data_IF_308071305364
#
_entry.id   IF_308071305364
#
_cell.length_a   1.000
_cell.length_b   1.000
_cell.length_c   1.000
_cell.angle_alpha   90.00
_cell.angle_beta   90.00
_cell.angle_gamma   90.00
#
_symmetry.space_group_name_H-M   'P 1'
#
loop_
_entity.id
_entity.type
_entity.pdbx_description
1 polymer ?
#
# COMPACT_ATOMS: atom_id res chain seq x y z
N UNK A 1 11.06 -16.47 20.68
CA UNK A 1 13.36 -17.01 19.64
C UNK A 1 13.58 -18.20 19.49
N UNK A 2 13.48 -18.50 20.79
CA UNK A 2 14.15 -20.04 21.02
C UNK A 2 13.40 -21.13 19.69
N UNK A 3 11.69 -21.34 19.65
CA UNK A 3 11.94 -21.83 18.74
C UNK A 3 11.82 -21.72 17.21
N UNK A 4 12.29 -20.52 17.03
CA UNK A 4 12.49 -19.88 15.19
C UNK A 4 13.95 -20.45 15.25
N UNK A 5 14.93 -20.06 16.17
CA UNK A 5 16.17 -20.65 15.67
C UNK A 5 16.32 -22.26 16.25
N UNK A 6 15.42 -22.55 16.44
CA UNK A 6 15.67 -24.27 16.65
C UNK A 6 14.82 -24.92 15.42
N UNK A 7 14.25 -23.77 14.54
CA UNK A 7 13.09 -24.37 13.22
C UNK A 7 12.44 -25.21 13.61
N UNK A 8 11.53 -25.21 15.42
CA UNK A 8 10.17 -25.67 15.22
C UNK A 8 9.38 -24.64 14.82
N UNK A 9 9.42 -24.00 14.46
CA UNK A 9 8.09 -22.92 14.24
C UNK A 9 8.55 -21.91 14.01
N UNK A 10 8.62 -21.71 11.83
CA UNK A 10 8.78 -20.46 11.24
C UNK A 10 8.62 -19.56 11.62
N UNK A 11 8.69 -18.18 13.01
CA UNK A 11 8.02 -17.41 13.67
C UNK A 11 8.52 -15.79 12.43
N UNK A 12 9.57 -15.94 11.38
CA UNK A 12 10.34 -15.32 10.41
C UNK A 12 8.94 -15.53 9.22
N UNK A 13 8.39 -16.31 9.44
CA UNK A 13 7.62 -16.35 7.75
C UNK A 13 7.02 -14.75 7.78
N UNK A 14 6.20 -14.39 9.08
CA UNK A 14 5.19 -13.60 8.37
C UNK A 14 6.17 -12.28 8.89
N UNK A 15 5.89 -11.46 8.11
CA UNK A 15 6.91 -9.61 8.52
C UNK A 15 6.72 -8.66 7.67
N UNK A 16 7.49 -7.49 7.75
CA UNK A 16 7.49 -6.06 7.21
C UNK A 16 8.44 -6.56 6.21
N UNK A 17 8.16 -7.36 5.01
CA UNK A 17 8.66 -7.45 4.01
C UNK A 17 8.39 -6.92 2.71
N UNK A 18 7.38 -6.08 3.11
CA UNK A 18 6.60 -4.96 2.01
C UNK A 18 7.88 -3.93 1.93
N UNK A 19 7.71 -3.13 0.96
CA UNK A 19 8.27 -1.97 0.41
C UNK A 19 7.16 -1.15 0.80
N UNK A 20 7.07 0.57 1.33
CA UNK A 20 6.17 1.30 1.36
C UNK A 20 5.84 2.15 0.17
N UNK A 21 7.23 2.18 -0.77
CA UNK A 21 7.78 2.80 -1.92
C UNK A 21 9.05 1.95 -2.90
N UNK A 22 8.27 1.56 -3.72
CA UNK A 22 9.47 0.78 -4.99
C UNK A 22 9.05 1.16 -6.11
N UNK A 23 8.17 2.72 -6.72
CA UNK A 23 8.32 2.93 -7.64
C UNK A 23 9.41 3.81 -8.02
N UNK A 24 9.56 3.81 -9.04
CA UNK A 24 11.11 4.70 -9.25
C UNK A 24 11.73 3.60 -9.63
N UNK A 25 12.10 2.52 -9.56
CA UNK A 25 13.29 1.66 -8.92
C UNK A 25 13.36 0.79 -10.45
N UNK A 26 14.70 0.75 -10.69
CA UNK A 26 15.65 -0.26 -11.18
C UNK A 26 15.00 -1.75 -11.54
N UNK A 27 14.73 -2.44 -10.76
CA UNK A 27 14.20 -3.39 -10.79
C UNK A 27 12.63 -3.56 -11.79
N UNK A 28 12.17 -2.39 -11.81
CA UNK A 28 10.80 -2.00 -12.46
C UNK A 28 10.92 -1.13 -13.93
N UNK A 29 12.00 -1.05 -14.69
CA UNK A 29 12.77 -0.46 -15.43
C UNK A 29 12.88 -1.41 -16.79
N UNK A 30 11.88 -1.01 -17.86
CA UNK A 30 11.61 -2.05 -19.19
C UNK A 30 11.89 -0.56 -19.86
N UNK A 31 12.60 0.34 -19.81
CA UNK A 31 12.48 1.20 -20.90
C UNK A 31 13.63 0.98 -21.51
N UNK A 32 13.55 1.30 -22.55
CA UNK A 32 14.52 1.04 -23.67
C UNK A 32 15.86 1.76 -23.70
N UNK A 33 16.08 2.48 -22.63
CA UNK A 33 17.22 3.19 -22.34
C UNK A 33 18.01 3.11 -20.82
N UNK A 34 16.86 2.34 -19.78
CA UNK A 34 17.60 2.33 -18.46
C UNK A 34 17.14 3.70 -17.70
N UNK A 35 16.12 4.16 -18.10
CA UNK A 35 15.72 5.34 -17.00
C UNK A 35 14.30 4.96 -15.98
N UNK A 36 14.90 4.13 -15.10
CA UNK A 36 13.81 3.58 -14.09
C UNK A 36 13.38 4.11 -13.55
N UNK A 37 13.85 5.67 -12.85
CA UNK A 37 12.88 6.75 -12.42
C UNK A 37 12.19 7.59 -13.01
N UNK A 38 12.02 7.58 -14.02
CA UNK A 38 10.45 8.08 -15.24
C UNK A 38 9.53 7.08 -15.50
N UNK A 39 10.49 5.51 -15.73
CA UNK A 39 9.02 4.60 -16.74
C UNK A 39 8.34 3.80 -15.62
N UNK A 40 8.36 4.13 -14.57
CA UNK A 40 7.36 3.77 -13.36
C UNK A 40 7.18 4.97 -12.61
N UNK A 41 6.45 6.10 -13.05
CA UNK A 41 6.24 7.36 -11.73
C UNK A 41 5.38 6.41 -10.39
N UNK A 42 5.63 7.58 -9.76
CA UNK A 42 4.00 7.58 -8.99
C UNK A 42 3.12 7.35 -9.09
N UNK A 43 2.68 8.33 -10.74
CA UNK A 43 1.20 7.98 -10.69
C UNK A 43 0.37 6.63 -11.41
N UNK A 44 1.75 6.11 -12.05
CA UNK A 44 1.27 4.70 -12.74
C UNK A 44 1.47 3.96 -11.43
N UNK A 45 2.07 4.06 -10.03
CA UNK A 45 1.76 2.95 -8.96
C UNK A 45 0.64 2.45 -8.70
N UNK A 46 -0.23 3.07 -8.10
CA UNK A 46 -1.66 2.64 -8.54
C UNK A 46 -2.22 1.44 -9.14
N UNK A 47 -2.07 1.68 -10.47
CA UNK A 47 -2.52 1.31 -11.28
C UNK A 47 -2.00 0.21 -12.33
N UNK A 48 -0.48 -0.22 -11.55
CA UNK A 48 0.33 -0.94 -12.68
C UNK A 48 0.96 -2.63 -11.36
N UNK A 49 0.95 -3.70 -11.85
CA UNK A 49 0.82 -4.86 -11.47
C UNK A 49 2.46 -4.55 -11.10
N UNK A 50 3.12 -4.96 -10.19
CA UNK A 50 4.46 -5.11 -10.09
C UNK A 50 5.27 -6.35 -9.80
N UNK A 51 6.00 -6.43 -10.71
CA UNK A 51 6.75 -7.44 -11.08
C UNK A 51 7.87 -8.30 -10.06
N UNK A 52 8.43 -7.50 -9.46
CA UNK A 52 9.26 -8.02 -8.16
C UNK A 52 9.15 -7.86 -7.00
N UNK A 53 7.73 -7.40 -6.52
CA UNK A 53 7.36 -7.43 -5.44
C UNK A 53 6.02 -6.57 -5.44
N UNK A 54 5.63 -5.71 -4.21
CA UNK A 54 4.78 -4.83 -4.25
C UNK A 54 4.91 -3.87 -3.04
N UNK A 55 4.30 -2.65 -3.24
CA UNK A 55 3.97 -2.11 -1.40
C UNK A 55 2.92 -1.76 -1.04
N UNK A 56 2.90 -1.38 0.10
CA UNK A 56 1.54 -0.57 0.75
C UNK A 56 2.03 0.04 1.80
N UNK A 57 1.66 1.01 2.35
CA UNK A 57 1.86 1.48 4.29
C UNK A 57 1.59 0.53 5.06
N UNK A 58 2.50 0.64 6.26
CA UNK A 58 2.42 -0.75 7.05
C UNK A 58 2.14 -2.17 6.39
N UNK A 59 3.21 -2.20 5.48
CA UNK A 59 2.90 -3.69 4.88
C UNK A 59 3.71 -4.61 5.77
N UNK A 60 2.86 -6.16 5.53
CA UNK A 60 3.26 -6.94 6.32
C UNK A 60 2.49 -8.09 5.20
N UNK A 61 3.87 -9.01 4.78
CA UNK A 61 3.71 -10.44 3.96
C UNK A 61 4.48 -11.78 4.24
N UNK A 62 3.84 -12.64 3.80
CA UNK A 62 5.37 -13.67 3.92
C UNK A 62 6.22 -13.30 3.23
N UNK A 63 7.67 -13.88 3.85
CA UNK A 63 9.08 -13.62 3.09
C UNK A 63 9.61 -14.02 1.67
N UNK A 64 8.29 -14.46 1.00
CA UNK A 64 8.16 -14.41 -0.35
C UNK A 64 7.30 -13.50 -1.10
N UNK A 65 6.56 -12.93 -0.13
CA UNK A 65 5.70 -12.01 -0.73
C UNK A 65 4.56 -12.12 -1.62
N UNK A 66 3.62 -13.32 -1.19
CA UNK A 66 3.29 -14.14 -2.25
C UNK A 66 1.68 -13.24 -1.89
N UNK A 67 1.57 -12.80 0.06
CA UNK A 67 0.41 -12.86 0.22
C UNK A 67 0.79 -10.97 0.65
N UNK A 68 0.35 -9.93 0.43
CA UNK A 68 0.35 -8.75 1.10
C UNK A 68 -0.89 -8.52 2.02
N UNK A 69 -0.59 -7.64 3.50
CA UNK A 69 -1.27 -7.03 3.95
C UNK A 69 -0.70 -5.06 4.37
N UNK A 70 -1.93 -4.70 3.72
CA UNK A 70 -1.48 -3.38 3.68
C UNK A 70 -2.26 -2.14 4.77
N UNK A 71 -2.29 -1.14 4.39
CA UNK A 71 -2.97 0.22 4.80
C UNK A 71 -3.45 0.91 3.78
N UNK A 72 -4.55 1.24 3.40
CA UNK A 72 -4.94 2.48 2.04
C UNK A 72 -5.93 3.64 2.96
N UNK A 73 -5.58 4.57 2.91
CA UNK A 73 -6.25 5.54 3.50
C UNK A 73 -6.82 6.48 2.34
N UNK A 74 -7.75 7.59 3.28
CA UNK A 74 -8.45 8.99 2.56
C UNK A 74 -8.77 9.69 4.02
N UNK A 75 -8.17 11.52 3.60
CA UNK A 75 -8.82 11.91 4.47
C UNK A 75 -10.38 12.80 3.95
N UNK A 76 -10.72 12.10 2.89
CA UNK A 76 -12.33 12.65 2.13
C UNK A 76 -11.58 14.43 0.76
N UNK A 77 -9.96 14.60 0.87
CA UNK A 77 -9.50 16.02 0.49
C UNK A 77 -8.24 15.28 -0.68
N UNK A 78 -7.87 14.43 -0.65
CA UNK A 78 -6.70 13.81 -1.27
C UNK A 78 -7.49 13.23 -2.54
N UNK A 79 -6.54 13.63 -3.54
CA UNK A 79 -6.93 13.66 -4.96
C UNK A 79 -6.83 11.68 -5.32
N UNK A 80 -6.08 11.37 -4.23
CA UNK A 80 -5.71 9.32 -4.28
C UNK A 80 -6.03 9.44 -3.23
N UNK A 81 -6.27 7.39 -3.44
CA UNK A 81 -6.25 6.32 -2.25
C UNK A 81 -4.64 6.70 -1.90
N UNK A 82 -4.65 6.96 -0.59
CA UNK A 82 -2.85 6.66 0.21
C UNK A 82 -2.99 5.35 1.01
N UNK A 83 -1.95 4.88 -0.23
CA UNK A 83 -1.58 3.38 -0.04
C UNK A 83 -0.16 3.10 -0.04
N UNK A 84 0.57 4.30 -0.50
CA UNK A 84 2.22 4.08 -0.68
C UNK A 84 2.85 5.78 -0.29
N UNK A 85 3.80 5.38 0.75
CA UNK A 85 4.33 6.95 0.91
C UNK A 85 4.50 7.45 -0.45
N UNK A 86 4.12 9.00 -0.28
CA UNK A 86 5.09 9.41 -1.48
C UNK A 86 6.18 10.05 -1.28
N UNK A 87 7.37 10.45 -2.57
CA UNK A 87 8.69 11.00 -2.35
C UNK A 87 9.20 11.08 -3.61
N UNK A 88 9.83 11.94 -3.75
CA UNK A 88 10.92 12.05 -4.72
C UNK A 88 11.61 11.28 -5.65
N UNK A 89 12.06 10.98 -6.87
CA UNK A 89 12.39 10.51 -7.39
C UNK A 89 14.26 11.33 -7.66
N UNK A 90 15.38 10.89 -8.04
CA UNK A 90 16.74 11.12 -8.27
C UNK A 90 16.69 12.47 -8.69
N UNK A 91 15.53 12.96 -10.22
CA UNK A 91 15.49 13.98 -10.89
C UNK A 91 14.37 15.09 -10.08
N UNK A 92 13.79 14.87 -9.21
CA UNK A 92 12.63 15.67 -8.45
C UNK A 92 13.38 16.25 -7.98
N UNK A 93 14.76 15.66 -6.65
CA UNK A 93 14.85 16.03 -5.51
C UNK A 93 16.21 17.26 -5.86
N UNK A 94 16.30 18.05 -5.16
CA UNK A 94 17.56 18.88 -5.37
C UNK A 94 19.10 18.33 -4.57
N UNK A 95 18.63 17.16 -3.75
CA UNK A 95 19.59 16.15 -3.20
C UNK A 95 19.10 14.46 -3.56
N UNK A 96 18.67 14.25 -4.48
CA UNK A 96 17.90 13.33 -5.04
C UNK A 96 16.73 12.84 -4.62
N UNK A 97 17.16 11.08 -4.23
CA UNK A 97 15.52 10.38 -4.11
C UNK A 97 14.96 10.75 -2.37
N UNK A 98 13.68 11.65 -2.23
CA UNK A 98 13.19 11.95 -0.88
C UNK A 98 12.10 11.64 -0.50
N UNK A 99 12.00 10.82 0.59
CA UNK A 99 10.31 10.41 1.22
C UNK A 99 9.78 11.70 2.01
N UNK A 100 8.58 11.91 1.17
CA UNK A 100 8.18 13.57 1.87
C UNK A 100 6.85 13.33 2.84
N UNK A 101 7.18 11.87 3.14
CA UNK A 101 5.90 11.72 4.64
C UNK A 101 6.43 12.17 5.66
N UNK A 102 5.67 11.84 7.21
CA UNK A 102 6.11 12.09 8.42
C UNK A 102 5.47 10.31 9.06
N UNK A 103 6.53 9.87 9.31
CA UNK A 103 6.46 8.18 9.34
C UNK A 103 7.30 7.41 10.65
N UNK A 104 7.12 6.76 11.27
CA UNK A 104 8.25 6.20 12.13
C UNK A 104 7.47 5.03 12.37
N UNK A 105 9.00 3.75 12.72
CA UNK A 105 8.66 2.64 13.30
C UNK A 105 9.62 2.88 14.76
N UNK A 106 8.29 2.58 15.46
CA UNK A 106 8.34 2.79 16.81
C UNK A 106 8.48 1.10 17.49
N UNK A 107 7.76 -0.02 17.26
CA UNK A 107 8.46 -0.95 17.99
C UNK A 107 8.95 -2.19 16.90
N UNK A 108 9.90 -3.51 17.07
CA UNK A 108 9.81 -4.65 16.51
C UNK A 108 10.77 -5.87 16.80
N UNK A 109 9.86 -6.66 17.59
CA UNK A 109 10.78 -8.02 17.95
C UNK A 109 11.44 -8.61 16.59
N UNK A 110 13.10 -9.24 17.02
CA UNK A 110 13.43 -10.15 16.21
C UNK A 110 12.77 -10.91 15.32
N UNK A 111 11.37 -11.48 15.80
CA UNK A 111 10.64 -12.71 15.54
C UNK A 111 9.23 -12.10 14.84
N UNK A 112 9.51 -10.57 14.77
CA UNK A 112 8.08 -9.86 13.75
C UNK A 112 6.77 -10.16 14.60
N UNK A 113 7.15 -10.93 15.77
CA UNK A 113 5.95 -11.14 16.76
C UNK A 113 4.83 -10.19 17.62
N UNK A 114 5.55 -9.01 17.33
CA UNK A 114 4.84 -7.39 17.38
C UNK A 114 5.76 -6.47 16.84
N UNK A 115 4.73 -5.70 15.99
CA UNK A 115 5.38 -4.44 15.15
C UNK A 115 4.88 -3.81 15.53
N UNK A 116 5.18 -2.34 14.87
CA UNK A 116 4.37 -0.67 15.58
C UNK A 116 5.11 -0.14 14.83
N UNK A 117 4.00 0.90 13.66
CA UNK A 117 4.42 2.09 12.67
C UNK A 117 3.47 2.98 13.06
N UNK A 118 3.93 4.26 13.15
CA UNK A 118 2.96 5.41 13.08
C UNK A 118 2.75 5.95 11.89
N UNK A 119 2.07 6.78 11.30
CA UNK A 119 1.89 7.21 10.21
C UNK A 119 0.81 8.66 10.58
N UNK A 120 1.81 9.61 10.19
CA UNK A 120 1.03 11.07 10.44
C UNK A 120 0.34 11.49 9.19
N UNK A 121 -0.82 11.22 9.19
CA UNK A 121 -1.76 12.10 8.07
C UNK A 121 -2.49 12.80 8.07
N UNK A 122 -2.37 14.02 7.36
CA UNK A 122 -2.84 15.39 7.11
C UNK A 122 -4.55 15.62 6.69
N UNK A 123 -4.93 16.62 7.76
CA UNK A 123 -6.95 16.39 7.43
C UNK A 123 -6.88 17.57 5.98
N UNK A 124 -5.73 18.20 5.50
CA UNK A 124 -6.11 18.95 4.28
C UNK A 124 -5.14 18.15 3.29
N UNK A 125 -5.53 18.41 1.93
CA UNK A 125 -5.02 17.62 0.61
C UNK A 125 -3.66 17.43 0.87
N UNK A 126 -3.24 16.64 0.42
CA UNK A 126 -1.88 16.53 0.50
C UNK A 126 -0.90 17.18 -0.73
N UNK A 127 0.07 17.82 -0.93
CA UNK A 127 0.24 18.93 -2.00
C UNK A 127 1.39 18.68 -2.58
N UNK A 128 1.25 17.21 -3.04
CA UNK A 128 2.08 16.26 -4.24
C UNK A 128 3.48 17.22 -5.26
N UNK A 129 2.11 18.47 -6.08
CA UNK A 129 2.77 19.09 -7.38
C UNK A 129 3.51 20.32 -6.56
N UNK A 130 3.08 20.30 -5.25
CA UNK A 130 3.81 22.02 -4.38
C UNK A 130 5.47 21.10 -4.28
N UNK A 131 5.59 19.61 -3.93
CA UNK A 131 6.39 19.01 -3.42
C UNK A 131 7.74 18.97 -4.35
N UNK A 132 6.68 18.48 -5.54
CA UNK A 132 7.74 18.44 -6.99
C UNK A 132 8.37 19.67 -7.39
N UNK A 133 7.41 20.51 -7.56
CA UNK A 133 7.41 21.91 -8.13
C UNK A 133 8.60 22.62 -7.16
N UNK A 134 8.86 22.96 -6.14
CA UNK A 134 9.52 23.45 -5.24
C UNK A 134 10.93 22.60 -5.19
N UNK A 135 11.08 21.60 -5.02
CA UNK A 135 12.25 20.88 -4.75
C UNK A 135 13.14 20.96 -6.30
N UNK A 136 12.49 20.86 -7.02
CA UNK A 136 12.84 20.96 -9.02
C UNK A 136 13.93 22.31 -9.06
N UNK A 137 13.25 23.35 -8.42
CA UNK A 137 13.62 24.67 -8.57
C UNK A 137 14.73 25.11 -7.53
N UNK A 138 15.25 24.52 -6.80
CA UNK A 138 16.69 24.16 -5.74
C UNK A 138 17.44 24.17 -6.34
N UNK A 139 18.46 24.75 -6.06
CA UNK A 139 19.90 24.43 -6.39
C UNK A 139 20.38 23.03 -5.15
N UNK A 140 21.59 22.82 -5.32
CA UNK A 140 21.98 21.91 -4.55
C UNK A 140 22.78 22.38 -2.90
N UNK A 141 23.05 23.38 -3.41
CA UNK A 141 23.60 24.36 -2.06
C UNK A 141 22.28 24.86 -1.20
N UNK A 142 21.41 24.35 -1.33
CA UNK A 142 19.69 24.85 -0.39
C UNK A 142 19.04 23.74 0.00
N UNK A 143 18.29 24.08 1.35
CA UNK A 143 18.16 22.57 1.98
C UNK A 143 16.84 22.66 1.26
N UNK A 144 16.29 20.89 1.28
CA UNK A 144 15.14 20.30 0.75
C UNK A 144 14.36 21.13 1.42
N UNK A 145 12.59 21.53 0.32
CA UNK A 145 11.18 21.60 0.83
C UNK A 145 10.82 20.58 1.57
N UNK A 146 10.59 20.72 2.80
CA UNK A 146 10.13 19.54 3.73
C UNK A 146 8.29 19.54 3.00
N UNK A 147 7.25 18.50 3.85
CA UNK A 147 6.15 18.42 3.93
C UNK A 147 5.52 19.50 5.30
N UNK A 148 6.52 19.55 6.03
CA UNK A 148 6.00 20.84 7.01
C UNK A 148 6.32 22.00 6.56
N UNK A 149 7.02 22.17 5.66
CA UNK A 149 7.60 23.85 5.15
C UNK A 149 6.17 23.87 4.34
N UNK A 150 4.97 23.49 4.00
CA UNK A 150 3.93 23.75 3.59
C UNK A 150 2.43 24.55 4.11
N UNK A 151 2.75 24.00 5.65
CA UNK A 151 2.14 24.50 6.58
C UNK A 151 0.82 24.00 6.71
N UNK A 152 0.56 22.37 6.29
CA UNK A 152 -0.22 21.43 6.84
C UNK A 152 -0.66 21.05 8.18
N UNK A 153 0.58 21.53 8.47
CA UNK A 153 0.62 20.68 10.00
C UNK A 153 0.50 21.41 10.86
N UNK A 154 0.53 23.50 10.49
CA UNK A 154 0.87 24.57 11.82
C UNK A 154 -0.47 24.20 12.70
N UNK A 155 -1.33 23.54 12.35
CA UNK A 155 -3.02 23.67 12.74
C UNK A 155 -2.99 23.05 13.92
N UNK A 156 -2.41 21.35 13.61
CA UNK A 156 -2.33 20.13 14.12
C UNK A 156 -3.30 19.80 13.72
N UNK A 157 -3.57 20.05 12.34
CA UNK A 157 -5.11 19.55 11.32
C UNK A 157 -4.23 18.07 11.05
N UNK A 158 -4.46 17.11 11.63
CA UNK A 158 -3.71 15.84 11.12
C UNK A 158 -3.95 14.67 11.94
N UNK A 159 -4.20 13.47 11.31
CA UNK A 159 -4.19 12.03 11.98
C UNK A 159 -3.01 11.39 12.45
N UNK A 160 -2.37 11.12 13.65
CA UNK A 160 -2.12 9.94 13.93
C UNK A 160 -2.20 8.73 13.64
N UNK A 161 -2.15 7.97 12.81
CA UNK A 161 -2.32 6.35 12.67
C UNK A 161 -1.35 5.27 12.74
N UNK A 162 -1.82 5.11 14.46
CA UNK A 162 -0.96 3.39 14.14
C UNK A 162 -1.72 2.09 14.02
N UNK A 163 -0.67 1.61 13.77
CA UNK A 163 -0.79 0.34 13.10
C UNK A 163 0.29 -0.48 13.45
N UNK A 164 -0.57 -1.32 14.17
CA UNK A 164 0.02 -2.61 15.30
C UNK A 164 0.20 -4.26 14.65
N UNK A 165 0.95 -4.55 14.86
CA UNK A 165 0.95 -6.40 14.16
C UNK A 165 1.24 -6.99 15.48
N UNK A 166 0.73 -8.35 16.13
CA UNK A 166 0.50 -8.96 16.97
C UNK A 166 0.14 -10.21 16.42
N UNK A 167 1.22 -11.22 16.90
CA UNK A 167 1.11 -12.72 16.53
C UNK A 167 0.58 -13.74 17.42
N UNK A 168 -0.41 -14.17 17.47
CA UNK A 168 -0.55 -15.59 18.46
C UNK A 168 0.47 -16.53 18.23
N UNK A 169 0.65 -17.04 16.81
CA UNK A 169 1.31 -17.56 16.27
C UNK A 169 2.05 -17.78 15.22
N UNK A 170 3.07 -18.71 14.54
CA UNK A 170 3.65 -18.19 13.17
C UNK A 170 2.60 -17.83 12.32
N UNK A 171 1.68 -18.22 11.86
CA UNK A 171 0.27 -17.92 10.59
C UNK A 171 -0.55 -17.47 11.41
N UNK A 172 -1.01 -16.86 12.44
CA UNK A 172 -2.22 -16.48 13.54
C UNK A 172 -1.61 -14.94 13.64
N UNK A 173 -2.60 -14.08 12.93
CA UNK A 173 -1.55 -12.56 12.95
C UNK A 173 -3.27 -11.24 13.39
N UNK A 174 -3.02 -10.74 14.20
CA UNK A 174 -3.66 -9.55 14.02
C UNK A 174 -3.08 -8.33 13.97
N UNK A 175 -3.86 -7.48 13.02
CA UNK A 175 -3.49 -6.23 12.20
C UNK A 175 -4.52 -5.41 13.09
N UNK A 176 -4.04 -4.67 13.97
CA UNK A 176 -4.43 -3.66 14.63
C UNK A 176 -4.27 -1.96 14.04
N UNK A 177 -5.60 -0.89 13.64
CA UNK A 177 -5.44 0.06 13.38
C UNK A 177 -6.04 1.38 14.46
N UNK A 178 -5.03 1.79 14.92
CA UNK A 178 -5.51 3.14 16.01
C UNK A 178 -5.47 4.45 15.07
N UNK A 179 -6.75 5.08 14.88
CA UNK A 179 -6.42 6.75 14.30
C UNK A 179 -6.77 7.91 15.42
N UNK A 180 -6.00 8.22 15.87
CA UNK A 180 -6.57 9.92 16.50
C UNK A 180 -6.08 10.79 15.56
N UNK A 181 -7.64 11.72 15.97
CA UNK A 181 -7.61 13.14 15.28
C UNK A 181 -6.82 14.21 16.05
N UNK A 182 -5.78 14.20 16.08
CA UNK A 182 -5.26 15.90 16.64
C UNK A 182 -5.60 17.09 16.22
N UNK A 183 -6.60 17.34 15.31
CA UNK A 183 -6.94 18.71 15.30
C UNK A 183 -7.85 18.91 15.71
N UNK A 184 -8.09 20.50 15.86
CA UNK A 184 -9.55 20.98 16.83
C UNK A 184 -11.23 20.55 16.33
N UNK A 185 -11.14 19.85 15.14
CA UNK A 185 -12.38 19.59 14.77
C UNK A 185 -12.49 17.97 13.80
N UNK A 186 -13.63 17.57 14.33
CA UNK A 186 -14.06 16.53 13.69
C UNK A 186 -13.43 16.78 11.95
N UNK A 187 -13.25 15.22 11.75
CA UNK A 187 -12.33 15.30 10.46
C UNK A 187 -12.80 13.86 9.82
N UNK A 188 -13.10 13.71 8.86
CA UNK A 188 -13.75 12.13 8.14
C UNK A 188 -11.84 11.31 7.81
N UNK A 189 -11.77 10.25 7.59
CA UNK A 189 -10.75 9.23 7.77
C UNK A 189 -11.48 8.17 6.95
N UNK A 190 -11.34 7.83 6.06
CA UNK A 190 -11.35 6.23 5.69
C UNK A 190 -10.07 5.54 5.56
N UNK A 191 -10.42 4.30 6.12
CA UNK A 191 -8.94 3.42 6.67
C UNK A 191 -9.55 2.59 6.06
N UNK A 192 -8.87 1.52 5.11
CA UNK A 192 -9.03 0.27 4.15
C UNK A 192 -8.06 -0.42 3.92
N UNK A 193 -7.85 -1.40 5.04
CA UNK A 193 -7.21 -2.52 4.91
C UNK A 193 -6.91 -3.41 3.66
N UNK A 194 -6.13 -3.89 3.28
CA UNK A 194 -6.25 -4.38 2.16
C UNK A 194 -5.35 -5.90 1.77
N UNK A 195 -5.87 -6.65 1.58
CA UNK A 195 -5.01 -7.88 1.07
C UNK A 195 -4.32 -7.96 -0.42
N UNK A 196 -3.32 -8.05 -1.02
CA UNK A 196 -3.22 -8.52 -2.83
C UNK A 196 -2.28 -9.47 -2.14
N UNK A 197 -2.39 -10.49 -3.27
CA UNK A 197 -1.61 -11.07 -4.51
C UNK A 197 -0.36 -10.56 -5.35
N UNK A 198 1.02 -10.63 -4.56
CA UNK A 198 2.01 -10.13 -6.24
C UNK A 198 1.59 -11.16 -7.04
N UNK A 199 1.55 -10.40 -8.06
CA UNK A 199 1.17 -10.62 -9.49
C UNK A 199 2.10 -11.84 -10.17
N UNK A 200 1.90 -12.56 -10.40
CA UNK A 200 3.01 -13.53 -10.59
C UNK A 200 2.53 -14.42 -12.22
N UNK A 201 1.47 -14.69 -11.97
CA UNK A 201 0.49 -15.24 -13.15
C UNK A 201 0.20 -14.45 -14.52
N UNK A 202 0.40 -13.46 -14.32
CA UNK A 202 0.53 -12.42 -15.70
C UNK A 202 1.98 -12.44 -16.68
N UNK A 203 3.00 -13.25 -16.07
CA UNK A 203 4.25 -13.18 -16.81
C UNK A 203 4.81 -15.10 -16.55
N UNK A 204 4.73 -15.46 -15.35
CA UNK A 204 5.14 -16.66 -15.56
C UNK A 204 3.87 -17.61 -15.51
N UNK A 205 4.56 -18.49 -17.25
CA UNK A 205 3.82 -19.66 -17.45
C UNK A 205 3.38 -20.67 -16.64
N UNK A 206 2.38 -20.80 -16.90
CA UNK A 206 1.53 -22.03 -16.01
C UNK A 206 1.69 -21.65 -14.70
N UNK A 207 2.05 -20.22 -14.36
CA UNK A 207 1.53 -20.14 -12.75
C UNK A 207 -0.05 -20.55 -12.20
N UNK A 208 -0.46 -20.88 -10.84
CA UNK A 208 -1.44 -20.70 -10.58
C UNK A 208 -2.14 -19.43 -10.15
N UNK A 209 -2.83 -19.12 -10.57
CA UNK A 209 -3.51 -17.71 -10.08
C UNK A 209 -4.15 -18.20 -8.69
N UNK A 210 -3.82 -16.86 -7.71
CA UNK A 210 -4.09 -17.23 -6.32
C UNK A 210 -5.88 -16.92 -6.01
N UNK A 211 -6.68 -16.96 -5.38
CA UNK A 211 -8.20 -16.49 -4.96
C UNK A 211 -8.74 -15.58 -4.02
N UNK A 212 -8.85 -14.56 -3.70
CA UNK A 212 -9.54 -14.33 -2.53
C UNK A 212 -11.04 -14.25 -2.66
N UNK A 213 -12.19 -14.52 -2.01
CA UNK A 213 -13.42 -14.32 -2.24
C UNK A 213 -13.92 -14.40 -1.13
N UNK A 214 -15.11 -13.48 -0.74
CA UNK A 214 -16.16 -13.21 0.24
C UNK A 214 -16.34 -14.53 1.09
N UNK A 215 -16.56 -15.04 2.42
CA UNK A 215 -16.97 -16.32 3.24
C UNK A 215 -17.24 -15.73 4.34
N UNK A 216 -18.73 -16.28 4.86
CA UNK A 216 -18.92 -15.62 6.00
C UNK A 216 -18.62 -14.66 6.81
N UNK A 217 -18.38 -13.59 5.98
CA UNK A 217 -18.50 -11.92 6.52
C UNK A 217 -16.64 -11.62 6.85
N UNK A 218 -16.13 -12.92 5.85
CA UNK A 218 -14.38 -12.58 6.23
C UNK A 218 -13.99 -13.01 4.39
N UNK A 219 -12.57 -12.46 4.42
CA UNK A 219 -12.08 -13.00 3.16
C UNK A 219 -11.24 -14.64 3.58
N UNK A 220 -11.92 -15.13 2.39
CA UNK A 220 -11.22 -16.53 2.20
C UNK A 220 -9.97 -16.35 1.06
N UNK A 221 -8.69 -17.00 1.47
CA UNK A 221 -7.27 -16.89 0.68
C UNK A 221 -7.17 -18.14 0.58
N UNK A 222 -7.29 -18.48 -0.71
CA UNK A 222 -6.52 -19.75 -1.37
C UNK A 222 -5.06 -19.43 -2.17
N UNK A 223 -4.10 -20.17 -1.77
CA UNK A 223 -2.84 -19.71 -2.95
C UNK A 223 -1.97 -21.17 -2.65
N UNK A 224 -1.81 -21.60 -3.76
CA UNK A 224 -1.45 -23.07 -4.04
C UNK A 224 0.27 -23.40 -3.34
N UNK A 225 0.93 -22.35 -2.63
CA UNK A 225 2.33 -22.80 -2.27
C UNK A 225 1.97 -22.50 -0.39
N UNK A 226 1.36 -21.23 -0.15
CA UNK A 226 1.10 -20.65 0.71
C UNK A 226 0.19 -21.18 1.91
N UNK A 227 -1.17 -21.98 0.71
CA UNK A 227 -2.06 -23.05 2.03
C UNK A 227 -3.38 -21.65 1.62
N UNK A 228 -4.25 -22.20 2.62
CA UNK A 228 -5.26 -21.72 2.91
C UNK A 228 -5.55 -20.74 4.23
N UNK A 229 -5.66 -19.57 4.26
CA UNK A 229 -6.08 -18.78 5.17
C UNK A 229 -7.48 -18.01 5.20
N UNK A 230 -7.59 -17.11 6.09
CA UNK A 230 -8.82 -16.16 6.29
C UNK A 230 -8.34 -15.06 6.69
N UNK A 231 -9.01 -14.01 6.61
CA UNK A 231 -9.11 -12.27 7.04
C UNK A 231 -10.21 -12.18 7.73
N UNK A 232 -10.79 -11.74 9.17
CA UNK A 232 -11.71 -11.99 9.61
C UNK A 232 -11.75 -10.18 10.11
N UNK A 233 -12.88 -9.62 9.78
CA UNK A 233 -12.41 -7.96 10.06
C UNK A 233 -13.50 -8.14 11.17
N UNK A 234 -13.11 -6.53 12.33
CA UNK A 234 -14.23 -6.04 13.63
C UNK A 234 -15.42 -5.09 12.38
N UNK A 235 -16.65 -5.36 13.03
CA UNK A 235 -17.50 -4.15 12.84
C UNK A 235 -17.88 -4.58 11.44
N UNK A 236 -17.72 -5.84 10.69
CA UNK A 236 -18.44 -6.60 9.46
C UNK A 236 -18.46 -4.72 8.60
N UNK A 237 -17.05 -4.55 7.70
CA UNK A 237 -17.19 -3.54 7.33
C UNK A 237 -17.19 -4.27 5.60
N UNK A 238 -17.56 -3.26 4.74
CA UNK A 238 -17.60 -3.64 3.17
C UNK A 238 -16.86 -4.70 2.51
N UNK A 239 -17.23 -5.02 1.99
CA UNK A 239 -15.73 -6.23 1.58
C UNK A 239 -15.57 -5.72 0.12
N UNK A 240 -14.97 -5.10 -0.50
CA UNK A 240 -14.37 -5.13 -1.93
C UNK A 240 -13.03 -5.84 -2.63
N UNK A 241 -13.43 -6.11 -3.63
CA UNK A 241 -12.70 -6.84 -4.41
C UNK A 241 -12.14 -6.33 -5.38
N UNK A 242 -10.81 -6.97 -6.42
CA UNK A 242 -10.57 -6.34 -7.73
C UNK A 242 -9.65 -7.36 -7.67
N UNK A 243 -8.52 -7.01 -9.49
CA UNK A 243 -7.81 -8.32 -9.43
C UNK A 243 -6.37 -7.06 -9.51
N UNK A 244 -5.57 -7.66 -8.63
CA UNK A 244 -4.48 -7.16 -8.64
C UNK A 244 -3.43 -7.11 -10.13
N UNK A 245 -4.08 -6.36 -11.08
CA UNK A 245 -3.41 -6.47 -12.53
C UNK A 245 -3.33 -4.71 -12.87
N UNK A 246 -2.75 -4.65 -13.98
CA UNK A 246 -2.50 -3.74 -14.65
C UNK A 246 -3.68 -3.29 -15.47
N UNK A 247 -4.08 -1.73 -15.11
CA UNK A 247 -5.04 -1.09 -15.66
C UNK A 247 -4.37 -0.47 -17.24
N UNK A 248 -4.96 -1.31 -17.87
CA UNK A 248 -4.53 -0.96 -19.40
C UNK A 248 -5.80 0.14 -20.04
N UNK A 249 -6.57 -0.32 -19.26
CA UNK A 249 -7.74 1.24 -19.99
C UNK A 249 -6.46 2.80 -19.71
N UNK A 250 -6.38 2.68 -18.31
CA UNK A 250 -5.53 4.13 -17.52
C UNK A 250 -4.61 4.00 -18.65
N UNK A 251 -3.27 2.70 -18.49
CA UNK A 251 -2.13 3.17 -18.87
C UNK A 251 -1.83 2.81 -19.92
N UNK A 252 -2.77 2.17 -20.94
CA UNK A 252 -2.05 1.81 -22.30
C UNK A 252 -3.07 2.33 -23.38
N UNK A 253 -4.34 3.08 -22.99
CA UNK A 253 -5.16 3.57 -23.91
C UNK A 253 -6.00 2.03 -24.25
N UNK A 254 -6.32 1.66 -23.70
CA UNK A 254 -7.21 0.63 -24.17
C UNK A 254 -8.38 0.29 -23.78
N UNK A 255 -9.27 1.34 -24.07
CA UNK A 255 -10.87 1.74 -23.33
C UNK A 255 -11.62 0.36 -23.31
N UNK A 256 -11.39 -1.04 -24.19
CA UNK A 256 -12.06 -1.96 -24.50
C UNK A 256 -11.68 -2.75 -23.33
N UNK A 257 -10.63 -3.10 -22.57
CA UNK A 257 -10.05 -4.11 -21.87
C UNK A 257 -10.91 -4.03 -20.51
N UNK A 258 -11.28 -5.25 -20.41
CA UNK A 258 -12.10 -6.14 -19.97
C UNK A 258 -11.95 -6.59 -18.04
N UNK A 259 -12.39 -6.62 -16.96
CA UNK A 259 -11.88 -6.54 -15.72
C UNK A 259 -11.88 -6.12 -14.60
N UNK A 260 -11.64 -5.92 -13.22
CA UNK A 260 -11.63 -4.79 -12.44
C UNK A 260 -10.23 -4.93 -11.66
N UNK A 261 -9.87 -3.91 -12.13
CA UNK A 261 -8.31 -3.40 -12.06
C UNK A 261 -7.47 -3.51 -10.70
N UNK A 262 -6.27 -3.07 -10.56
CA UNK A 262 -5.56 -2.81 -9.17
C UNK A 262 -6.23 -1.60 -8.52
N UNK A 263 -6.73 -0.70 -9.33
CA UNK A 263 -7.01 0.54 -8.56
C UNK A 263 -8.82 0.97 -8.83
N UNK A 264 -9.16 -0.27 -8.72
CA UNK A 264 -10.94 -0.41 -8.51
C UNK A 264 -11.27 0.15 -7.34
N UNK A 265 -10.72 0.48 -6.35
CA UNK A 265 -10.60 1.03 -4.88
C UNK A 265 -10.42 2.84 -4.73
N UNK A 266 -9.25 3.01 -5.52
CA UNK A 266 -9.11 4.42 -5.92
C UNK A 266 -10.60 4.67 -6.56
N UNK A 267 -11.21 4.38 -7.48
CA UNK A 267 -11.97 4.88 -8.23
C UNK A 267 -13.25 4.73 -7.56
N UNK A 268 -13.65 3.44 -6.87
CA UNK A 268 -14.67 3.16 -5.79
C UNK A 268 -14.46 4.32 -4.92
N UNK A 269 -13.53 4.45 -3.54
CA UNK A 269 -13.75 5.06 -2.66
C UNK A 269 -13.66 6.63 -3.29
N UNK A 270 -12.84 7.26 -4.13
CA UNK A 270 -12.83 8.83 -4.43
C UNK A 270 -13.78 8.89 -5.63
N UNK A 271 -13.78 8.39 -6.57
CA UNK A 271 -14.66 8.71 -7.91
C UNK A 271 -15.93 8.29 -7.49
N UNK A 272 -16.35 7.45 -6.80
CA UNK A 272 -17.53 6.84 -6.20
C UNK A 272 -17.99 5.95 -7.48
N UNK A 273 -17.20 5.50 -7.94
CA UNK A 273 -17.42 4.11 -9.34
C UNK A 273 -17.73 2.81 -8.46
N UNK A 274 -18.79 2.88 -7.78
CA UNK A 274 -18.93 1.50 -7.85
C UNK A 274 -19.33 -0.22 -8.12
N UNK A 275 -19.24 0.57 -10.30
CA UNK A 275 -18.85 -0.55 -10.96
C UNK A 275 -17.17 -1.14 -11.06
N UNK A 276 -16.73 -0.32 -10.53
CA UNK A 276 -15.16 -0.19 -10.85
C UNK A 276 -14.49 -1.98 -9.96
N UNK A 277 -15.19 -2.35 -8.64
CA UNK A 277 -15.03 -3.30 -8.09
C UNK A 277 -15.74 -4.70 -8.35
N UNK A 278 -15.75 -5.78 -8.22
CA UNK A 278 -16.11 -7.21 -8.80
C UNK A 278 -16.81 -7.46 -7.83
N UNK A 279 -17.99 -7.35 -8.31
CA UNK A 279 -19.92 -7.61 -8.22
C UNK A 279 -19.94 -9.18 -7.03
N UNK A 280 -18.73 -10.20 -7.90
CA UNK A 280 -19.00 -11.58 -7.64
C UNK A 280 -18.14 -11.36 -6.47
N UNK A 281 -18.02 -10.92 -5.58
CA UNK A 281 -17.01 -10.74 -4.45
C UNK A 281 -15.69 -11.92 -4.64
N UNK A 282 -14.96 -11.34 -5.86
CA UNK A 282 -13.98 -12.68 -5.92
C UNK A 282 -12.67 -11.77 -6.20
N UNK A 283 -11.24 -12.06 -6.57
CA UNK A 283 -10.20 -11.33 -7.35
C UNK A 283 -8.78 -12.16 -6.51
N UNK A 284 -7.72 -10.89 -6.85
CA UNK A 284 -6.28 -11.06 -6.42
C UNK A 284 -5.98 -9.76 -5.33
N UNK A 285 -7.46 -8.69 -5.27
CA UNK A 285 -6.33 -8.12 -4.00
C UNK A 285 -8.20 -7.97 -3.35
N UNK A 286 -8.11 -7.75 -2.31
CA UNK A 286 -9.45 -7.31 -1.19
C UNK A 286 -9.22 -6.29 -0.39
N UNK A 287 -10.79 -5.76 0.17
CA UNK A 287 -10.16 -4.22 0.70
C UNK A 287 -11.42 -4.52 1.33
N UNK A 288 -11.35 -4.10 3.38
CA UNK A 288 -12.47 -3.85 4.31
C UNK A 288 -12.11 -1.98 4.44
N UNK A 289 -13.77 -2.15 3.84
CA UNK A 289 -14.08 -0.70 3.67
C UNK A 289 -14.85 -0.36 4.96
#
# INVERSE_FOLDING_TARGET
>A
MAQDKSGEQNWRRWGPYLSERQWGTVREDYSPGGNAWDYLPHDHARSRAYRWGEDGIAGFSDDAQHLCLSLALWNGKDPILKERLFGLTNSEGNHGEDVKELYYYLDATPTNSYLKMLYKYPQGEYPYARLVQENARRSVDETEFELLDTGLFDLDRYFDVFVEYAKAGPDDVLMLITAHNRGPDAAPLTLLPQLCFRNTWSWIPNAHKPELSADNGGVKIEHAQLGNFRLDCDGNPALLFCENETNARRLFGQPHAQGFFKDAFHDYVIAGNHCAVNPSQTGTKAGAL
#
